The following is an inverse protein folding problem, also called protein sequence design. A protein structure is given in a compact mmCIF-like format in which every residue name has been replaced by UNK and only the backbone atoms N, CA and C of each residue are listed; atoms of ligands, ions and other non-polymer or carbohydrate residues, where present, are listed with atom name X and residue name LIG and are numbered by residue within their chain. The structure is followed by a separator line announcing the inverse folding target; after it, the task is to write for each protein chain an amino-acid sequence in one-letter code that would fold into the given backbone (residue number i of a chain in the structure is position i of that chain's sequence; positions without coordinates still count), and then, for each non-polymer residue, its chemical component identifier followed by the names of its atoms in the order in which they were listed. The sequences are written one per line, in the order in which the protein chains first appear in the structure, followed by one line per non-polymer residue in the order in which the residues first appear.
data_IF_813172124768
#
_entry.id   IF_813172124768
#
_cell.length_a   1.000
_cell.length_b   1.000
_cell.length_c   1.000
_cell.angle_alpha   90.00
_cell.angle_beta   90.00
_cell.angle_gamma   90.00
#
_symmetry.space_group_name_H-M   'P 1'
#
loop_
_entity.id
_entity.type
_entity.pdbx_description
1 polymer ?
#
# COMPACT_ATOMS: atom_id res chain seq x y z
N UNK A 1 -6.75 -10.39 -1.22
CA UNK A 1 -5.68 -9.52 -1.74
C UNK A 1 -5.60 -8.28 -0.55
N UNK A 2 -4.55 -8.25 -0.31
CA UNK A 2 -4.19 -7.55 1.02
C UNK A 2 -3.18 -6.13 0.34
N UNK A 3 -3.43 -4.89 1.12
CA UNK A 3 -2.62 -3.82 1.24
C UNK A 3 -1.21 -3.87 1.03
N UNK A 4 -0.83 -5.75 1.58
CA UNK A 4 0.96 -5.53 1.39
C UNK A 4 1.49 -6.30 0.24
N UNK A 5 0.29 -6.96 -0.30
CA UNK A 5 0.60 -7.50 -1.57
C UNK A 5 0.61 -6.89 -3.18
N UNK A 6 -0.25 -5.36 -2.73
CA UNK A 6 -0.40 -4.35 -3.31
C UNK A 6 1.21 -3.83 -3.00
N UNK A 7 1.51 -3.41 -1.93
CA UNK A 7 3.27 -2.62 -1.90
C UNK A 7 4.22 -3.46 -2.34
N UNK A 8 4.22 -4.86 -2.52
CA UNK A 8 5.28 -5.77 -2.55
C UNK A 8 4.97 -5.65 -4.21
N UNK A 9 4.02 -5.78 -5.16
CA UNK A 9 3.56 -5.65 -6.04
C UNK A 9 4.37 -3.77 -6.72
N UNK A 10 3.59 -2.88 -6.19
CA UNK A 10 4.35 -1.54 -6.61
C UNK A 10 5.96 -1.65 -6.33
N UNK A 11 6.89 -2.26 -5.05
CA UNK A 11 8.04 -2.37 -4.71
C UNK A 11 8.81 -3.35 -6.12
N UNK A 12 8.26 -4.34 -6.75
CA UNK A 12 8.42 -4.98 -7.62
C UNK A 12 8.36 -4.05 -9.11
N UNK A 13 7.80 -3.28 -9.25
CA UNK A 13 7.67 -2.60 -10.11
C UNK A 13 8.49 -1.63 -10.54
N UNK A 14 9.12 -0.96 -9.08
CA UNK A 14 9.96 0.14 -8.80
C UNK A 14 11.14 -0.39 -9.55
N UNK A 15 11.42 -1.57 -8.54
CA UNK A 15 12.65 -1.74 -8.64
C UNK A 15 13.29 -2.39 -10.40
N UNK A 16 11.90 -3.30 -11.01
CA UNK A 16 11.89 -4.06 -11.97
C UNK A 16 13.21 -5.06 -12.11
N UNK A 17 13.73 -6.11 -10.97
CA UNK A 17 14.45 -6.54 -10.50
C UNK A 17 13.96 -7.37 -8.99
N UNK A 18 13.54 -8.54 -9.52
CA UNK A 18 13.07 -9.57 -8.26
C UNK A 18 14.48 -9.25 -7.20
N UNK A 19 15.16 -9.79 -7.23
CA UNK A 19 16.23 -9.82 -6.27
C UNK A 19 16.43 -8.31 -5.40
N UNK A 20 16.51 -7.15 -5.73
CA UNK A 20 16.66 -5.83 -5.36
C UNK A 20 15.43 -5.40 -4.82
N UNK A 21 14.01 -5.53 -5.14
CA UNK A 21 12.82 -6.04 -4.64
C UNK A 21 12.64 -6.59 -3.45
N UNK A 22 13.59 -7.70 -3.46
CA UNK A 22 13.34 -8.71 -2.23
C UNK A 22 13.97 -8.45 -1.33
N UNK A 23 15.10 -8.14 -1.42
CA UNK A 23 16.85 -7.11 -0.59
C UNK A 23 16.06 -6.20 0.15
N UNK A 24 15.13 -5.09 -0.72
CA UNK A 24 14.15 -3.89 -0.25
C UNK A 24 13.23 -4.00 0.47
N UNK A 25 12.78 -5.26 0.19
CA UNK A 25 11.42 -5.36 1.78
C UNK A 25 12.15 -6.43 2.34
N UNK A 26 12.70 -6.72 2.58
CA UNK A 26 13.81 -7.79 3.81
C UNK A 26 13.00 -9.05 3.82
N UNK A 27 12.65 -9.84 2.62
CA UNK A 27 12.01 -11.20 2.89
C UNK A 27 12.67 -12.11 1.69
N UNK A 28 12.87 -13.44 1.42
CA UNK A 28 13.57 -14.44 0.68
C UNK A 28 12.62 -14.09 -1.03
N UNK A 29 13.53 -14.25 -1.87
CA UNK A 29 13.41 -13.74 -3.03
C UNK A 29 11.96 -14.91 -3.94
N UNK A 30 12.46 -16.02 -3.09
CA UNK A 30 11.10 -17.12 -3.53
C UNK A 30 9.76 -17.33 -2.98
N UNK A 31 9.59 -16.30 -1.90
CA UNK A 31 8.46 -15.67 -0.92
C UNK A 31 7.86 -14.63 -1.64
N UNK A 32 8.84 -13.50 -2.30
CA UNK A 32 8.49 -12.53 -3.39
C UNK A 32 7.87 -13.07 -4.69
N UNK A 33 8.31 -13.73 -4.66
CA UNK A 33 7.83 -14.58 -6.72
C UNK A 33 6.36 -14.86 -6.39
N UNK A 34 6.53 -16.14 -5.23
CA UNK A 34 5.06 -16.67 -5.15
C UNK A 34 3.89 -15.75 -4.61
N UNK A 35 4.20 -14.14 -4.13
CA UNK A 35 3.51 -13.63 -3.70
C UNK A 35 3.12 -12.84 -4.98
N UNK A 36 3.63 -12.23 -6.01
CA UNK A 36 3.40 -11.99 -7.47
C UNK A 36 3.10 -12.96 -7.90
N UNK A 37 3.46 -14.31 -8.21
CA UNK A 37 2.42 -15.14 -8.90
C UNK A 37 0.88 -15.87 -8.64
N UNK A 38 0.68 -15.33 -6.83
CA UNK A 38 -0.43 -15.42 -6.59
C UNK A 38 -1.57 -14.21 -6.60
N UNK A 39 -1.08 -13.26 -7.09
CA UNK A 39 -1.29 -11.70 -7.28
C UNK A 39 -1.86 -11.62 -8.70
N UNK A 40 -1.11 -12.31 -10.01
CA UNK A 40 -1.48 -12.30 -11.11
C UNK A 40 -2.41 -13.21 -11.43
N UNK A 41 -2.47 -14.69 -10.57
CA UNK A 41 -3.91 -15.54 -10.39
C UNK A 41 -5.22 -15.33 -10.60
N UNK A 42 -4.64 -14.23 -9.24
CA UNK A 42 -6.08 -13.72 -8.76
C UNK A 42 -6.90 -12.79 -9.70
N UNK A 43 -6.15 -11.92 -10.01
CA UNK A 43 -6.53 -11.07 -10.86
C UNK A 43 -6.56 -11.82 -12.66
N UNK A 44 -6.11 -13.06 -12.89
CA UNK A 44 -6.35 -13.55 -14.20
C UNK A 44 -5.51 -12.88 -15.18
N UNK A 45 -4.63 -12.19 -14.72
CA UNK A 45 -3.50 -11.11 -15.78
C UNK A 45 -1.97 -11.11 -15.85
N UNK A 46 -1.18 -11.36 -16.84
CA UNK A 46 0.35 -11.05 -16.10
C UNK A 46 0.56 -9.58 -15.89
N UNK A 47 1.09 -9.64 -15.19
CA UNK A 47 1.69 -8.03 -14.61
C UNK A 47 3.03 -7.51 -14.70
N UNK A 48 3.82 -9.06 -14.97
CA UNK A 48 5.55 -9.06 -15.34
C UNK A 48 5.82 -9.77 -16.24
N UNK A 49 6.49 -9.09 -17.08
CA UNK A 49 7.24 -9.97 -18.24
C UNK A 49 8.71 -10.56 -17.89
N UNK A 50 9.14 -11.39 -18.74
CA UNK A 50 10.74 -11.76 -18.37
C UNK A 50 10.76 -11.64 -19.91
N UNK A 51 11.71 -10.22 -20.67
CA UNK A 51 12.05 -10.47 -21.75
C UNK A 51 13.46 -10.09 -21.47
N UNK A 52 14.18 -10.49 -22.77
CA UNK A 52 15.89 -10.16 -22.40
C UNK A 52 16.61 -10.48 -21.04
N UNK A 53 16.12 -11.17 -20.68
CA UNK A 53 16.71 -11.58 -19.07
C UNK A 53 15.83 -10.78 -17.77
N UNK A 54 15.29 -9.51 -18.46
CA UNK A 54 14.95 -8.88 -17.35
C UNK A 54 13.20 -8.45 -17.13
N UNK A 55 13.56 -8.01 -16.03
CA UNK A 55 11.82 -8.03 -15.52
C UNK A 55 11.45 -6.66 -16.34
N UNK A 56 10.23 -6.47 -17.16
CA UNK A 56 9.37 -5.48 -17.21
C UNK A 56 8.03 -5.76 -16.75
N UNK A 57 7.13 -4.29 -17.06
CA UNK A 57 5.48 -4.16 -16.79
C UNK A 57 5.16 -4.74 -18.05
N UNK A 58 3.94 -5.24 -18.15
CA UNK A 58 3.18 -5.36 -19.29
C UNK A 58 2.04 -4.35 -19.31
N UNK A 59 1.33 -3.99 -20.22
CA UNK A 59 0.71 -2.82 -19.96
C UNK A 59 -0.59 -3.42 -19.40
N UNK A 60 -1.14 -4.22 -18.68
CA UNK A 60 -1.86 -4.33 -17.71
C UNK A 60 -1.27 -4.58 -16.57
N UNK A 61 -0.03 -4.42 -15.71
CA UNK A 61 1.30 -4.43 -15.07
C UNK A 61 1.08 -2.93 -14.93
N UNK A 62 1.10 -1.63 -15.88
CA UNK A 62 1.44 -0.48 -15.63
C UNK A 62 -0.26 0.27 -15.32
N UNK A 63 -0.71 -0.19 -16.04
CA UNK A 63 -2.56 0.18 -15.73
C UNK A 63 -2.62 -0.18 -14.30
N UNK A 64 -2.54 -1.69 -13.78
CA UNK A 64 -2.28 -1.78 -12.18
C UNK A 64 -1.19 -1.14 -11.29
N UNK A 65 -0.35 -0.84 -11.80
CA UNK A 65 0.43 0.33 -11.07
C UNK A 65 0.13 1.28 -10.79
N UNK A 66 -0.52 1.99 -11.65
CA UNK A 66 -1.13 3.48 -11.77
C UNK A 66 -2.35 3.57 -10.48
N UNK A 67 -3.16 2.52 -10.74
CA UNK A 67 -4.21 2.59 -10.00
C UNK A 67 -4.13 1.94 -8.21
N UNK A 68 -2.95 1.03 -8.24
CA UNK A 68 -2.14 0.82 -7.27
C UNK A 68 -1.89 1.72 -6.31
N UNK A 69 -0.72 2.63 -6.74
CA UNK A 69 -0.38 3.90 -6.02
C UNK A 69 -1.45 4.63 -5.20
N UNK A 70 -2.58 5.10 -5.95
CA UNK A 70 -3.64 5.71 -5.49
C UNK A 70 -4.70 5.07 -4.65
N UNK A 71 -4.68 3.74 -4.57
CA UNK A 71 -5.40 3.02 -3.84
C UNK A 71 -4.57 2.52 -2.61
N UNK A 72 -3.17 2.67 -2.53
CA UNK A 72 -2.30 2.86 -1.28
C UNK A 72 -2.33 4.41 -0.70
N UNK A 73 -2.33 5.29 -1.05
CA UNK A 73 -2.30 6.89 -1.08
C UNK A 73 -3.46 7.07 -0.60
N UNK A 74 -4.90 6.35 -1.27
CA UNK A 74 -6.23 7.06 -0.40
C UNK A 74 -6.39 6.39 0.64
N UNK A 75 -5.54 4.74 0.68
CA UNK A 75 -5.59 4.22 2.35
C UNK A 75 -4.75 4.70 3.34
N UNK A 76 -3.70 5.17 3.19
CA UNK A 76 -3.16 6.65 4.20
C UNK A 76 -3.69 7.55 4.27
N UNK A 77 -4.26 8.38 3.91
CA UNK A 77 -4.78 9.25 4.17
C UNK A 77 -6.14 8.72 4.82
N UNK A 78 -7.32 7.94 4.66
CA UNK A 78 -8.57 7.60 5.59
C UNK A 78 -7.69 7.14 6.86
N UNK A 79 -6.83 6.76 7.01
CA UNK A 79 -5.83 6.27 8.45
C UNK A 79 -5.61 7.76 9.40
N UNK A 80 -5.09 8.94 8.44
CA UNK A 80 -4.95 10.39 8.86
C UNK A 80 -6.33 11.27 9.06
N UNK A 81 -7.12 10.90 8.44
CA UNK A 81 -8.14 11.58 8.82
C UNK A 81 -8.93 10.78 9.49
N UNK A 82 -9.39 9.77 9.87
CA UNK A 82 -9.58 9.06 11.47
C UNK A 82 -8.51 9.22 12.74
N UNK A 83 -7.53 9.36 12.01
CA UNK A 83 -7.14 10.11 13.64
C UNK A 83 -7.22 11.98 14.19
N UNK A 84 -7.14 12.19 12.65
CA UNK A 84 -7.33 14.00 13.07
C UNK A 84 -9.16 13.75 13.53
N UNK A 85 -9.86 13.39 13.29
CA UNK A 85 -11.25 13.26 13.40
C UNK A 85 -11.21 12.93 14.85
N UNK A 86 -10.64 11.93 15.46
CA UNK A 86 -10.45 11.27 16.31
C UNK A 86 -9.69 12.40 18.02
N UNK A 87 -9.13 13.27 17.06
CA UNK A 87 -8.58 14.02 18.39
C UNK A 87 -8.64 14.84 18.18
N UNK A 88 -9.81 15.64 17.28
CA UNK A 88 -10.34 16.88 17.27
C UNK A 88 -11.70 16.59 18.14
N UNK A 89 -12.30 15.34 18.38
CA UNK A 89 -13.43 14.75 19.06
C UNK A 89 -12.35 15.04 20.65
N UNK A 90 -11.75 14.87 20.64
CA UNK A 90 -11.50 15.19 22.58
C UNK A 90 -10.67 16.32 22.71
N UNK A 91 -10.18 16.67 21.72
CA UNK A 91 -10.12 18.45 22.59
C UNK A 91 -11.67 19.36 22.61
N UNK A 92 -12.51 18.76 21.85
CA UNK A 92 -13.96 19.37 22.08
C UNK A 92 -14.29 18.93 23.75
N UNK A 93 -13.92 17.98 24.01
CA UNK A 93 -14.60 17.09 25.14
C UNK A 93 -14.16 17.61 26.42
N UNK A 94 -12.67 17.52 26.04
CA UNK A 94 -11.90 18.47 26.93
C UNK A 94 -12.12 20.27 27.15
N UNK A 95 -12.51 20.70 25.92
CA UNK A 95 -13.09 22.19 26.35
C UNK A 95 -14.62 22.59 26.88
N UNK A 96 -15.36 21.09 26.43
CA UNK A 96 -17.01 21.46 27.51
C UNK A 96 -16.35 21.42 28.27
N UNK A 97 -15.21 20.21 29.41
CA UNK A 97 -15.45 20.43 30.95
C UNK A 97 -15.21 21.00 31.38
N UNK A 98 -13.85 22.02 31.09
CA UNK A 98 -13.60 23.24 31.48
C UNK A 98 -14.58 25.03 31.60
N UNK A 99 -15.68 24.27 30.88
CA UNK A 99 -16.77 25.81 31.05
C UNK A 99 -17.67 24.93 31.89
N UNK A 100 -17.78 24.29 32.59
CA UNK A 100 -19.09 23.30 33.70
C UNK A 100 -18.36 23.74 35.28
N UNK A 101 -17.37 24.11 34.94
CA UNK A 101 -16.60 24.24 37.02
C UNK A 101 -17.01 25.60 37.31
N UNK A 102 -16.68 26.86 36.17
CA UNK A 102 -17.14 28.08 37.11
C UNK A 102 -18.34 28.90 37.19
N UNK A 103 -19.09 28.39 37.92
CA UNK A 103 -20.51 29.07 38.32
C UNK A 103 -20.97 27.79 39.73
N UNK A 104 -20.33 28.51 40.94
CA UNK A 104 -20.50 28.29 42.45
C UNK A 104 -20.17 29.82 43.07
#
# INVERSE_FOLDING_TARGET
MSLRALRHFVVVAEELHMHRAAERLHIAQPALSQQIKQLEQRLGVVLFSRANRRLTLTAAGEAFLHKTRLALEMADQAVLDAQRTARASREAAFGVCLQRDVRQ
#
